data_IF_346319745349
#
_entry.id   IF_346319745349
#
_cell.length_a   1.000
_cell.length_b   1.000
_cell.length_c   1.000
_cell.angle_alpha   90.00
_cell.angle_beta   90.00
_cell.angle_gamma   90.00
#
_symmetry.space_group_name_H-M   'P 1'
#
loop_
_entity.id
_entity.type
_entity.pdbx_description
1 polymer ?
#
# COMPACT_ATOMS: atom_id res chain seq x y z
N UNK A 1 7.31 -10.28 -30.66
CA UNK A 1 7.92 -8.51 -30.54
C UNK A 1 6.84 -8.37 -29.16
N UNK A 2 7.69 -7.62 -28.43
CA UNK A 2 7.80 -6.68 -27.58
C UNK A 2 6.87 -5.54 -27.91
N UNK A 3 5.16 -5.07 -27.42
CA UNK A 3 5.00 -4.06 -27.97
C UNK A 3 5.60 -2.80 -27.41
N UNK A 4 6.21 -1.51 -27.63
CA UNK A 4 6.43 -0.82 -27.26
C UNK A 4 5.90 -0.22 -26.20
N UNK A 5 6.65 0.53 -25.24
CA UNK A 5 5.93 1.12 -23.75
C UNK A 5 4.64 2.34 -24.36
N UNK A 6 3.72 2.29 -23.72
CA UNK A 6 2.79 3.60 -24.03
C UNK A 6 2.64 4.44 -23.20
N UNK A 7 3.42 5.57 -23.56
CA UNK A 7 3.88 6.56 -22.52
C UNK A 7 2.51 7.41 -22.32
N UNK A 8 1.43 7.50 -23.01
CA UNK A 8 0.46 8.64 -23.56
C UNK A 8 -0.30 7.86 -22.43
N UNK A 9 -0.85 6.25 -23.08
CA UNK A 9 -1.75 5.37 -22.35
C UNK A 9 -1.09 5.54 -20.74
N UNK A 10 -0.23 5.16 -20.51
CA UNK A 10 0.58 5.14 -18.65
C UNK A 10 0.03 6.62 -18.10
N UNK A 11 0.27 8.00 -18.76
CA UNK A 11 0.26 8.64 -17.94
C UNK A 11 -1.58 9.09 -18.04
N UNK A 12 -2.39 8.46 -18.67
CA UNK A 12 -3.74 8.78 -18.57
C UNK A 12 -4.36 7.71 -17.46
N UNK A 13 -3.97 6.85 -17.89
CA UNK A 13 -3.62 5.67 -16.50
C UNK A 13 -3.56 6.08 -14.96
N UNK A 14 -2.19 6.91 -14.85
CA UNK A 14 -1.86 7.38 -13.32
C UNK A 14 -2.40 8.59 -13.01
N UNK A 15 -2.87 9.55 -14.19
CA UNK A 15 -4.03 10.71 -13.80
C UNK A 15 -5.77 10.08 -13.61
N UNK A 16 -5.86 9.27 -13.95
CA UNK A 16 -7.07 8.76 -13.61
C UNK A 16 -7.12 7.90 -12.25
N UNK A 17 -6.13 7.03 -12.18
CA UNK A 17 -6.41 6.40 -10.66
C UNK A 17 -5.53 7.30 -9.55
N UNK A 18 -5.26 8.18 -9.57
CA UNK A 18 -5.02 9.75 -9.05
C UNK A 18 -5.78 10.47 -8.66
N UNK A 19 -6.49 10.75 -9.82
CA UNK A 19 -8.52 11.43 -9.19
C UNK A 19 -9.21 10.46 -8.57
N UNK A 20 -8.95 9.08 -8.83
CA UNK A 20 -9.92 8.21 -7.70
C UNK A 20 -9.30 8.02 -6.88
N UNK A 21 -8.23 7.84 -6.27
CA UNK A 21 -7.61 8.16 -4.75
C UNK A 21 -7.88 8.96 -4.06
N UNK A 22 -7.68 10.44 -4.68
CA UNK A 22 -8.16 11.32 -4.12
C UNK A 22 -9.54 11.90 -3.64
N UNK A 23 -10.52 10.70 -3.97
CA UNK A 23 -12.04 10.62 -4.07
C UNK A 23 -12.12 9.79 -2.78
N UNK A 24 -10.93 9.01 -2.42
CA UNK A 24 -11.37 8.34 -1.54
C UNK A 24 -11.94 8.68 -0.05
N UNK A 25 -12.97 7.84 0.63
CA UNK A 25 -13.08 8.75 1.87
C UNK A 25 -12.08 7.84 2.92
N UNK A 26 -12.16 8.13 4.62
CA UNK A 26 -11.39 6.98 5.65
C UNK A 26 -12.15 6.07 5.38
N UNK A 27 -11.66 4.46 6.06
CA UNK A 27 -12.42 3.33 5.97
C UNK A 27 -12.15 3.03 7.33
N UNK A 28 -13.39 2.48 8.09
CA UNK A 28 -12.87 1.84 9.35
C UNK A 28 -12.63 0.10 9.08
N UNK A 29 -11.49 -0.27 10.12
CA UNK A 29 -11.07 -1.45 9.03
C UNK A 29 -11.53 -2.38 10.54
N UNK A 30 -12.54 -3.42 10.25
CA UNK A 30 -12.77 -4.54 11.47
C UNK A 30 -11.90 -5.24 12.30
N UNK A 31 -10.78 -5.56 11.19
CA UNK A 31 -9.19 -5.90 11.64
C UNK A 31 -8.54 -5.57 12.11
N UNK A 32 -8.52 -4.11 11.94
CA UNK A 32 -7.85 -2.84 13.03
C UNK A 32 -9.38 -2.39 14.65
N UNK A 33 -10.09 -3.43 14.98
CA UNK A 33 -10.99 -2.13 16.02
C UNK A 33 -11.75 -1.33 15.60
N UNK A 34 -12.47 -1.37 14.08
CA UNK A 34 -12.91 -0.17 13.49
C UNK A 34 -11.84 0.90 13.70
N UNK A 35 -10.99 0.97 13.73
CA UNK A 35 -9.83 2.08 13.40
C UNK A 35 -10.02 2.86 12.23
N UNK A 36 -10.22 3.86 11.50
CA UNK A 36 -10.22 4.52 10.40
C UNK A 36 -9.03 4.40 9.89
N UNK A 37 -8.53 4.22 8.75
CA UNK A 37 -7.90 4.44 7.68
C UNK A 37 -7.74 4.74 6.66
N UNK A 38 -6.62 6.14 7.06
CA UNK A 38 -6.82 7.11 6.14
C UNK A 38 -5.70 7.04 4.95
N UNK A 39 -6.26 8.00 3.92
CA UNK A 39 -5.42 7.58 2.25
C UNK A 39 -5.22 9.09 1.91
N UNK A 40 -3.66 8.95 2.24
CA UNK A 40 -2.62 10.08 2.18
C UNK A 40 -1.96 10.47 0.89
N UNK A 41 -1.36 11.33 0.27
CA UNK A 41 -0.56 12.18 -0.35
C UNK A 41 0.31 10.79 -0.58
N UNK A 42 1.30 10.82 0.49
CA UNK A 42 2.24 9.69 0.93
C UNK A 42 2.34 8.08 0.28
N UNK A 43 0.90 7.91 0.87
CA UNK A 43 0.37 6.41 0.47
C UNK A 43 0.34 6.40 -1.31
N UNK A 44 -0.31 7.44 -1.78
CA UNK A 44 -0.21 7.35 -3.44
C UNK A 44 1.30 7.77 -4.10
N UNK A 45 2.22 8.33 -3.58
CA UNK A 45 3.66 8.45 -4.03
C UNK A 45 3.84 7.04 -3.61
N UNK A 46 3.99 6.42 -2.83
CA UNK A 46 4.53 4.68 -2.43
C UNK A 46 4.32 3.81 -3.67
N UNK A 47 2.77 4.37 -4.29
CA UNK A 47 2.81 3.41 -5.63
C UNK A 47 3.85 3.87 -6.76
N UNK A 48 4.15 4.73 -6.62
CA UNK A 48 4.96 5.30 -7.67
C UNK A 48 6.48 5.14 -7.37
N UNK A 49 7.36 5.26 -5.93
CA UNK A 49 8.55 5.32 -5.39
C UNK A 49 8.47 4.51 -4.52
N UNK A 50 9.77 3.82 -3.92
CA UNK A 50 10.41 3.43 -2.90
C UNK A 50 11.26 4.56 -2.58
N UNK A 51 11.96 4.02 -1.26
CA UNK A 51 12.85 4.94 -0.63
C UNK A 51 13.96 5.25 -1.46
N UNK A 52 14.33 4.62 -1.79
CA UNK A 52 15.57 4.39 -3.10
C UNK A 52 15.23 5.02 -4.06
N UNK A 53 14.07 4.44 -5.21
CA UNK A 53 14.25 4.59 -6.36
C UNK A 53 12.70 4.32 -6.78
N UNK A 54 12.65 5.35 -7.82
CA UNK A 54 11.19 5.06 -8.62
C UNK A 54 10.68 3.47 -9.35
N UNK A 55 9.46 3.45 -8.84
CA UNK A 55 9.68 1.37 -9.15
C UNK A 55 9.11 1.85 -11.06
N UNK A 56 9.52 0.65 -11.47
CA UNK A 56 9.30 0.36 -12.89
C UNK A 56 8.02 0.89 -13.18
N UNK A 57 8.19 1.16 -14.60
CA UNK A 57 6.43 1.12 -15.11
C UNK A 57 5.22 -0.04 -14.96
N UNK A 58 5.62 -0.72 -15.40
CA UNK A 58 5.08 -2.23 -15.20
C UNK A 58 4.60 -2.55 -14.10
N UNK A 59 5.28 -2.46 -12.92
CA UNK A 59 4.95 -2.34 -11.58
C UNK A 59 3.98 -0.98 -11.37
N UNK A 60 4.21 -0.13 -11.32
CA UNK A 60 3.21 1.15 -11.26
C UNK A 60 1.93 0.53 -11.21
N UNK A 61 1.81 -0.03 -12.94
CA UNK A 61 0.58 -0.25 -13.58
C UNK A 61 -0.13 -0.97 -13.05
N UNK A 62 0.52 -2.25 -12.46
CA UNK A 62 -0.40 -3.48 -11.68
C UNK A 62 -0.87 -2.70 -10.11
N UNK A 63 0.24 -2.03 -9.63
CA UNK A 63 -0.61 -1.00 -8.84
C UNK A 63 -1.82 -0.50 -8.50
N UNK A 64 -1.85 0.75 -9.68
CA UNK A 64 -2.67 1.62 -10.18
C UNK A 64 -4.01 0.77 -10.15
N UNK A 65 -3.92 -0.67 -11.28
CA UNK A 65 -5.15 -1.43 -11.81
C UNK A 65 -5.33 -2.32 -10.56
N UNK A 66 -4.92 -2.97 -9.55
CA UNK A 66 -5.74 -2.96 -8.14
C UNK A 66 -6.03 -2.32 -6.74
N UNK A 67 -5.52 -0.63 -7.43
CA UNK A 67 -5.80 0.47 -6.58
C UNK A 67 -7.34 0.31 -5.56
N UNK A 68 -8.40 0.60 -6.68
CA UNK A 68 -9.77 0.61 -6.47
C UNK A 68 -10.08 -0.41 -5.16
N UNK A 69 -9.90 -1.61 -5.57
CA UNK A 69 -9.79 -2.74 -4.41
C UNK A 69 -9.41 -2.32 -2.76
N UNK A 70 -8.48 -1.58 -2.78
CA UNK A 70 -8.04 -1.61 -1.20
C UNK A 70 -8.88 -0.69 -0.49
N UNK A 71 -10.00 0.18 -0.40
CA UNK A 71 -10.60 0.58 0.43
C UNK A 71 -11.56 -0.56 0.39
N UNK A 72 -12.38 -1.39 -0.58
CA UNK A 72 -13.15 -2.32 -0.08
C UNK A 72 -12.63 -3.35 0.80
N UNK A 73 -11.29 -3.85 0.47
CA UNK A 73 -10.41 -4.74 0.82
C UNK A 73 -10.24 -4.44 2.86
N UNK A 74 -9.93 -3.03 3.05
CA UNK A 74 -9.77 -2.59 4.30
C UNK A 74 -11.13 -2.27 5.13
N UNK A 75 -12.39 -2.35 4.32
CA UNK A 75 -13.54 -2.27 5.40
C UNK A 75 -14.41 -3.75 5.39
N UNK A 76 -13.47 -4.52 4.54
CA UNK A 76 -13.93 -5.73 4.71
C UNK A 76 -13.40 -7.08 5.36
N UNK A 77 -11.81 -6.86 5.80
CA UNK A 77 -11.05 -7.43 5.94
C UNK A 77 -11.20 -8.00 7.80
N UNK A 78 -11.40 -9.23 8.27
CA UNK A 78 -11.37 -8.88 9.88
C UNK A 78 -10.43 -9.85 10.39
N UNK A 79 -9.10 -9.99 9.61
CA UNK A 79 -7.97 -11.14 10.06
C UNK A 79 -6.79 -10.14 9.04
N UNK A 80 -5.85 -10.00 10.29
CA UNK A 80 -4.56 -10.02 9.92
C UNK A 80 -2.78 -11.10 9.24
N UNK A 81 -3.21 -10.42 8.20
CA UNK A 81 -2.15 -11.81 7.71
C UNK A 81 -0.73 -11.32 7.86
N UNK A 82 -0.11 -10.24 7.88
CA UNK A 82 1.11 -9.94 7.94
C UNK A 82 1.08 -8.94 8.80
N UNK A 83 2.14 -8.27 9.80
CA UNK A 83 2.62 -7.42 11.11
C UNK A 83 3.79 -7.50 10.82
N UNK A 84 4.52 -6.28 10.52
CA UNK A 84 5.93 -5.73 11.02
C UNK A 84 6.13 -4.86 11.86
N UNK A 85 6.77 -4.61 13.05
CA UNK A 85 7.07 -3.34 14.02
C UNK A 85 8.84 -3.22 13.88
N UNK A 86 8.49 -1.78 14.41
CA UNK A 86 9.73 -0.87 13.92
C UNK A 86 9.72 0.20 14.52
N UNK A 87 10.98 0.80 14.32
CA UNK A 87 11.06 2.06 15.42
C UNK A 87 11.73 3.22 13.57
N UNK A 88 11.24 4.05 14.35
CA UNK A 88 11.50 5.38 13.22
C UNK A 88 11.86 6.62 13.25
N UNK A 89 13.33 7.29 13.52
CA UNK A 89 13.31 8.29 13.60
C UNK A 89 12.54 9.70 12.88
N UNK A 90 11.72 10.51 13.11
CA UNK A 90 10.75 11.48 12.88
C UNK A 90 11.38 13.03 13.09
N UNK A 91 11.66 13.70 12.37
CA UNK A 91 11.51 15.48 12.82
C UNK A 91 10.04 16.46 13.52
N UNK A 92 9.84 16.70 14.36
CA UNK A 92 9.00 16.94 14.78
C UNK A 92 9.46 18.70 15.03
N UNK A 93 8.28 19.64 15.06
CA UNK A 93 8.73 20.94 15.62
C UNK A 93 8.31 21.14 17.35
N UNK A 94 8.91 21.31 18.18
CA UNK A 94 8.82 21.69 19.46
C UNK A 94 8.98 22.63 20.04
N UNK A 95 8.72 23.73 20.52
CA UNK A 95 8.98 25.26 21.16
C UNK A 95 10.08 26.18 19.96
N UNK A 96 9.12 25.84 18.69
CA UNK A 96 9.74 26.45 17.89
C UNK A 96 11.22 25.86 16.90
N UNK A 97 12.20 24.80 17.42
CA UNK A 97 13.14 24.01 17.38
C UNK A 97 12.16 22.93 16.35
N UNK A 98 13.54 22.72 15.96
CA UNK A 98 13.16 21.24 15.23
C UNK A 98 14.04 20.11 16.14
N UNK A 99 13.54 18.74 16.30
CA UNK A 99 13.62 18.01 17.36
C UNK A 99 13.60 16.29 16.70
N UNK A 100 14.57 15.30 16.56
CA UNK A 100 13.96 14.12 16.40
C UNK A 100 13.74 13.17 17.34
N UNK A 101 12.58 12.80 17.09
CA UNK A 101 12.04 11.79 18.10
C UNK A 101 12.17 10.55 17.82
N UNK A 102 12.27 9.23 18.02
CA UNK A 102 12.00 8.04 17.84
C UNK A 102 10.81 7.23 18.01
N UNK A 103 9.57 7.17 17.06
CA UNK A 103 8.66 6.74 17.21
C UNK A 103 8.32 5.09 17.18
N UNK A 104 7.53 4.35 17.42
CA UNK A 104 7.31 3.05 17.08
C UNK A 104 6.79 3.31 15.90
N UNK A 105 7.06 1.96 14.81
CA UNK A 105 6.30 1.96 13.33
C UNK A 105 5.83 0.85 12.95
N UNK A 106 4.50 0.55 12.90
CA UNK A 106 4.03 -1.14 12.68
C UNK A 106 3.15 -0.83 11.48
N UNK A 107 3.15 -2.31 10.78
CA UNK A 107 2.78 -2.19 9.55
C UNK A 107 2.38 -2.99 9.81
N UNK A 108 0.85 -3.34 8.99
CA UNK A 108 -0.18 -4.45 8.87
C UNK A 108 -0.43 -4.93 7.26
N UNK A 109 -0.15 -5.84 7.31
CA UNK A 109 -0.96 -6.55 5.78
C UNK A 109 -2.20 -7.26 5.55
N UNK A 110 -2.98 -7.20 5.06
CA UNK A 110 -4.03 -7.58 4.49
C UNK A 110 -4.18 -8.52 3.33
N UNK A 111 -4.59 -9.59 2.81
CA UNK A 111 -4.24 -10.66 1.56
C UNK A 111 -5.48 -10.84 1.15
N UNK A 112 -6.46 -10.49 0.46
CA UNK A 112 -7.46 -10.77 -0.35
C UNK A 112 -7.63 -11.47 -1.68
N UNK A 113 -8.56 -12.12 -1.94
CA UNK A 113 -8.79 -12.68 -2.98
C UNK A 113 -10.27 -12.24 -3.68
N UNK A 114 -9.92 -11.24 -5.04
CA UNK A 114 -11.06 -10.85 -5.62
C UNK A 114 -10.94 -11.37 -7.69
N UNK A 115 -12.18 -11.82 -7.76
CA UNK A 115 -12.37 -12.93 -8.66
C UNK A 115 -11.08 -13.34 -8.80
N UNK A 116 -9.81 -13.18 -9.82
CA UNK A 116 -8.68 -14.25 -10.24
C UNK A 116 -7.83 -13.81 -9.73
N UNK A 117 -7.77 -12.83 -9.38
CA UNK A 117 -6.56 -11.59 -8.63
C UNK A 117 -6.11 -12.04 -6.68
N UNK A 118 -5.24 -12.16 -6.60
CA UNK A 118 -4.47 -11.94 -5.17
C UNK A 118 -4.10 -10.88 -4.91
N UNK A 119 -4.61 -9.91 -3.70
CA UNK A 119 -4.43 -8.47 -3.46
C UNK A 119 -4.06 -8.40 -1.78
N UNK A 120 -2.38 -7.84 -2.32
CA UNK A 120 -1.56 -7.15 -0.82
C UNK A 120 -2.14 -6.17 -0.26
N UNK A 121 -2.89 -5.20 0.44
CA UNK A 121 -3.13 -3.95 0.95
C UNK A 121 -1.81 -3.58 2.27
N UNK A 122 -1.96 -2.53 2.70
CA UNK A 122 -0.82 -2.37 3.57
C UNK A 122 -0.81 -0.81 4.26
N UNK A 123 -1.16 -1.59 5.59
CA UNK A 123 -1.15 -0.19 6.39
C UNK A 123 -0.40 0.30 6.93
N UNK A 124 -0.13 1.42 7.74
CA UNK A 124 1.03 1.70 8.74
C UNK A 124 0.17 2.60 9.78
N UNK A 125 1.06 2.38 10.74
CA UNK A 125 1.20 3.61 12.07
C UNK A 125 2.33 3.88 12.58
N UNK A 126 2.93 4.98 12.31
CA UNK A 126 3.45 5.77 13.16
C UNK A 126 3.46 6.20 14.40
N UNK A 127 3.68 5.75 15.65
CA UNK A 127 3.60 6.42 16.59
C UNK A 127 2.06 6.29 17.47
N UNK A 128 1.68 7.57 17.88
CA UNK A 128 0.18 7.46 18.20
C UNK A 128 -0.65 8.38 16.95
N UNK A 129 -0.22 8.23 15.86
CA UNK A 129 -0.50 8.71 14.59
C UNK A 129 -1.30 7.87 14.00
N UNK A 130 -2.53 8.39 12.93
CA UNK A 130 -3.50 7.94 12.09
C UNK A 130 -2.60 6.78 11.52
N UNK A 131 -3.67 5.50 11.00
CA UNK A 131 -3.54 4.24 10.14
C UNK A 131 -3.41 5.07 9.10
N UNK A 132 -2.39 4.87 8.10
CA UNK A 132 -2.63 5.27 6.71
C UNK A 132 -2.63 4.33 5.60
N UNK A 133 -3.03 4.28 4.95
CA UNK A 133 -2.88 3.74 3.49
C UNK A 133 -1.36 3.40 2.71
N UNK A 134 -1.00 2.56 2.65
CA UNK A 134 0.71 2.74 2.30
C UNK A 134 0.90 2.07 0.73
N UNK A 135 0.33 0.85 1.14
CA UNK A 135 0.53 0.42 -0.65
C UNK A 135 -0.79 -0.99 -0.76
N UNK A 136 -0.71 -1.01 -2.46
CA UNK A 136 -1.52 -2.14 -2.73
C UNK A 136 -0.67 -3.05 -4.24
N UNK A 137 -0.62 -4.24 -3.23
CA UNK A 137 0.23 -5.11 -4.31
C UNK A 137 -0.34 -6.25 -4.94
N UNK A 138 -0.30 -5.94 -6.42
CA UNK A 138 -0.94 -7.72 -6.63
C UNK A 138 -0.19 -8.37 -6.62
N UNK A 139 -0.32 -9.40 -6.25
CA UNK A 139 0.10 -10.68 -5.89
C UNK A 139 0.34 -12.11 -7.29
N UNK A 140 -0.96 -12.22 -7.67
CA UNK A 140 -0.62 -13.20 -8.59
C UNK A 140 -2.96 -13.15 -9.13
N UNK A 141 -2.24 -13.91 -10.73
CA UNK A 141 -4.11 -14.35 -11.00
C UNK A 141 -3.58 -15.45 -11.08
N UNK A 142 -4.84 -16.44 -10.88
CA UNK A 142 -4.95 -17.69 -10.00
C UNK A 142 -4.62 -18.80 -11.26
N UNK A 143 -4.25 -18.22 -12.39
CA UNK A 143 -3.93 -19.86 -13.14
C UNK A 143 -2.20 -19.57 -13.56
N UNK A 144 -1.56 -18.72 -12.76
CA UNK A 144 0.12 -18.83 -13.51
C UNK A 144 1.01 -18.83 -12.10
N UNK A 145 0.40 -19.16 -10.91
CA UNK A 145 1.83 -18.97 -10.42
C UNK A 145 1.28 -20.14 -8.79
N UNK A 146 0.52 -20.85 -8.83
CA UNK A 146 -0.38 -21.68 -7.92
C UNK A 146 0.68 -21.78 -6.12
N UNK A 147 0.91 -22.64 -5.65
CA UNK A 147 1.53 -22.85 -4.09
C UNK A 147 2.96 -22.38 -3.88
N UNK A 148 3.82 -21.64 -5.59
CA UNK A 148 5.22 -21.14 -5.53
C UNK A 148 4.93 -19.59 -4.67
N UNK A 149 4.13 -19.42 -4.66
CA UNK A 149 3.57 -17.95 -4.33
C UNK A 149 3.53 -17.77 -3.04
N UNK A 150 3.03 -18.71 -2.23
CA UNK A 150 3.14 -18.74 -0.64
C UNK A 150 4.34 -18.39 0.06
N UNK A 151 5.37 -18.52 -0.73
CA UNK A 151 6.83 -18.55 0.16
C UNK A 151 7.21 -17.12 0.49
N UNK A 152 7.27 -16.72 -1.15
CA UNK A 152 7.38 -15.19 -1.30
C UNK A 152 6.62 -14.12 -0.21
N UNK A 153 5.70 -14.49 0.05
CA UNK A 153 4.42 -13.71 1.26
C UNK A 153 5.39 -13.72 2.44
N UNK A 154 5.80 -14.78 3.18
CA UNK A 154 6.63 -14.51 4.16
C UNK A 154 7.64 -13.48 4.62
N UNK A 155 8.59 -13.12 3.13
CA UNK A 155 9.88 -12.97 3.43
C UNK A 155 9.99 -11.35 3.07
N UNK A 156 8.55 -10.72 2.37
CA UNK A 156 8.64 -9.49 2.12
C UNK A 156 8.43 -8.67 3.39
N UNK A 157 9.80 -7.62 3.07
CA UNK A 157 10.07 -6.47 3.76
C UNK A 157 8.49 -5.56 3.71
N UNK A 158 7.25 -5.05 4.66
CA UNK A 158 5.96 -4.50 4.28
C UNK A 158 6.58 -2.95 3.56
N UNK A 159 7.73 -2.21 4.33
CA UNK A 159 8.05 -1.24 4.05
C UNK A 159 8.06 -1.07 2.43
N UNK A 160 8.62 -2.18 2.23
CA UNK A 160 8.84 -2.04 0.34
C UNK A 160 7.80 -2.74 -0.49
N UNK A 161 7.18 -2.99 0.38
CA UNK A 161 5.74 -4.07 -0.77
C UNK A 161 4.85 -3.02 -1.19
#
# INVERSE_FOLDING_TARGET
MKKPFDEAKYRKLKDDTKKMYDSFIPVRCPALKNEQIHFTAEGFNHLIYTKRKERGKFDQIGRFNCLFLAPKILLLTTTIQEKQEGMIDVVVSKYGKKVTETKTLVYWAFIAIYGDRRVKVVVRKIGNGKIEFRSVCPLWRTKKYGNSFIRELSTEDLEEA
#
